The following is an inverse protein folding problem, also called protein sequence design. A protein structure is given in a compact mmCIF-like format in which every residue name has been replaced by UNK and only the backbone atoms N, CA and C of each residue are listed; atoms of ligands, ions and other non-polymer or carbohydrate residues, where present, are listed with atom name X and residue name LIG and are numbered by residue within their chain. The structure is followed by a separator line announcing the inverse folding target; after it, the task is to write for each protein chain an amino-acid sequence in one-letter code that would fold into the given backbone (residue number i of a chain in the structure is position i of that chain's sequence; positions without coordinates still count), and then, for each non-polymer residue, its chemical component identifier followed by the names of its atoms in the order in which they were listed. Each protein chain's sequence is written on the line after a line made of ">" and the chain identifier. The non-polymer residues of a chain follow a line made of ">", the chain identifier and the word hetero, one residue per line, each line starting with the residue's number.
data_IF_698850597038
#
_entry.id   IF_698850597038
#
_cell.length_a   1.000
_cell.length_b   1.000
_cell.length_c   1.000
_cell.angle_alpha   90.00
_cell.angle_beta   90.00
_cell.angle_gamma   90.00
#
_symmetry.space_group_name_H-M   'P 1'
#
loop_
_entity.id
_entity.type
_entity.pdbx_description
1 polymer ?
#
# COMPACT_ATOMS: atom_id res chain seq x y z
N UNK A 1 -0.55 -31.09 0.78
CA UNK A 1 -0.39 -31.47 -0.93
C UNK A 1 0.66 -30.52 -1.35
N UNK A 2 2.25 -31.22 -1.85
CA UNK A 2 3.27 -30.72 -2.34
C UNK A 2 3.15 -30.41 -3.62
N UNK A 3 2.80 -29.46 -3.69
CA UNK A 3 2.51 -28.94 -5.41
C UNK A 3 3.80 -28.19 -5.61
N UNK A 4 5.23 -28.72 -6.19
CA UNK A 4 5.96 -27.74 -7.01
C UNK A 4 5.79 -26.33 -7.51
N UNK A 5 6.35 -25.27 -6.58
CA UNK A 5 6.44 -24.02 -7.28
C UNK A 5 6.95 -23.73 -8.30
N UNK A 6 6.31 -23.92 -9.93
CA UNK A 6 7.30 -23.93 -11.21
C UNK A 6 8.41 -22.90 -11.29
N UNK A 7 9.65 -23.52 -11.56
CA UNK A 7 10.88 -22.98 -11.69
C UNK A 7 10.14 -21.48 -12.96
N UNK A 8 10.16 -20.39 -11.94
CA UNK A 8 10.31 -19.20 -13.12
C UNK A 8 11.61 -19.09 -13.62
N UNK A 9 11.66 -18.78 -15.19
CA UNK A 9 12.53 -18.33 -16.07
C UNK A 9 12.52 -16.66 -15.78
N UNK A 10 13.70 -16.69 -15.69
CA UNK A 10 14.13 -14.92 -16.03
C UNK A 10 13.66 -14.31 -17.55
N UNK A 11 12.76 -13.48 -17.86
CA UNK A 11 11.93 -12.94 -19.02
C UNK A 11 11.34 -13.81 -19.36
N UNK A 12 10.11 -14.69 -18.57
CA UNK A 12 9.23 -15.56 -19.23
C UNK A 12 8.09 -15.07 -18.72
N UNK A 13 7.98 -14.02 -17.87
CA UNK A 13 6.90 -13.02 -17.70
C UNK A 13 6.30 -12.31 -18.95
N UNK A 14 5.49 -12.34 -19.88
CA UNK A 14 4.59 -11.82 -20.25
C UNK A 14 3.14 -11.45 -19.87
N UNK A 15 3.08 -10.15 -19.77
CA UNK A 15 1.99 -9.37 -19.21
C UNK A 15 0.98 -9.80 -19.93
N UNK A 16 -0.35 -9.52 -19.31
CA UNK A 16 -2.00 -9.60 -19.91
C UNK A 16 -2.20 -8.29 -21.19
N UNK A 17 -2.52 -8.26 -21.91
CA UNK A 17 -2.29 -7.45 -22.74
C UNK A 17 -3.26 -5.94 -22.44
N UNK A 18 -3.82 -6.16 -21.68
CA UNK A 18 -4.81 -5.19 -20.38
C UNK A 18 -4.11 -5.05 -19.73
N UNK A 19 -2.70 -5.46 -18.89
CA UNK A 19 -1.95 -5.00 -18.16
C UNK A 19 -1.37 -3.41 -18.47
N UNK A 20 -1.50 -2.56 -16.99
CA UNK A 20 -1.00 -1.47 -16.82
C UNK A 20 0.25 -1.68 -16.52
N UNK A 21 1.43 -0.47 -17.16
CA UNK A 21 2.24 -0.40 -16.79
C UNK A 21 2.92 0.51 -15.43
N UNK A 22 3.15 0.28 -14.42
CA UNK A 22 3.84 0.81 -13.38
C UNK A 22 5.17 1.49 -13.38
N UNK A 23 5.87 2.24 -13.01
CA UNK A 23 6.71 2.95 -13.24
C UNK A 23 7.73 2.62 -12.12
N UNK A 24 8.84 1.77 -11.29
CA UNK A 24 9.08 1.32 -10.39
C UNK A 24 10.63 1.52 -9.95
N UNK A 25 10.89 2.03 -8.87
CA UNK A 25 12.37 1.95 -8.76
C UNK A 25 12.69 0.99 -7.58
N UNK A 26 13.91 0.26 -7.80
CA UNK A 26 13.93 -1.32 -6.57
C UNK A 26 15.17 -0.14 -5.81
N UNK A 27 14.90 -0.59 -4.58
CA UNK A 27 15.84 -0.10 -3.54
C UNK A 27 15.91 -1.32 -2.17
N UNK A 28 16.84 -2.17 -2.39
CA UNK A 28 17.55 -3.45 -1.87
C UNK A 28 16.00 -4.36 -2.34
N UNK A 29 16.13 -4.38 -3.14
CA UNK A 29 14.49 -5.63 -4.26
C UNK A 29 13.96 -5.28 -3.28
N UNK A 30 13.18 -3.59 -2.91
CA UNK A 30 12.30 -3.96 -2.45
C UNK A 30 11.17 -2.59 -3.86
N UNK A 31 10.31 -2.89 -4.29
CA UNK A 31 9.79 -2.53 -5.28
C UNK A 31 9.22 -0.95 -4.55
N UNK A 32 9.31 0.60 -4.89
CA UNK A 32 8.82 1.55 -4.70
C UNK A 32 8.40 2.31 -5.88
N UNK A 33 7.01 3.01 -5.47
CA UNK A 33 6.06 3.98 -6.99
C UNK A 33 6.13 4.84 -6.00
N UNK A 34 5.79 6.07 -7.16
CA UNK A 34 4.79 7.61 -6.43
C UNK A 34 3.11 6.98 -6.71
N UNK A 35 2.44 7.36 -5.90
CA UNK A 35 1.04 7.32 -5.37
C UNK A 35 0.61 8.67 -5.06
N UNK A 36 -0.48 8.95 -5.63
CA UNK A 36 -1.08 10.59 -5.67
C UNK A 36 -2.63 9.69 -4.53
N UNK A 37 -2.58 10.15 -3.57
CA UNK A 37 -3.32 10.07 -2.36
C UNK A 37 -4.28 11.65 -2.30
N UNK A 38 -5.58 11.71 -2.87
CA UNK A 38 -6.12 12.68 -3.14
C UNK A 38 -5.27 13.79 -3.59
N UNK A 39 -5.38 15.16 -3.27
CA UNK A 39 -4.08 15.68 -4.01
C UNK A 39 -2.73 15.93 -3.52
N UNK A 40 -2.23 15.11 -2.23
CA UNK A 40 -0.98 15.04 -2.21
C UNK A 40 -0.01 13.88 -2.86
N UNK A 41 1.18 14.12 -3.26
CA UNK A 41 1.95 12.66 -3.70
C UNK A 41 2.61 12.40 -2.80
N UNK A 42 3.49 10.92 -3.05
CA UNK A 42 4.39 10.08 -2.08
C UNK A 42 4.95 9.50 -3.04
N UNK A 43 6.43 9.36 -2.95
CA UNK A 43 7.26 9.30 -3.74
C UNK A 43 8.03 7.52 -2.96
N UNK A 44 7.29 7.10 -2.52
CA UNK A 44 8.35 5.80 -1.19
C UNK A 44 7.07 5.04 -0.72
N UNK A 45 5.97 4.52 -1.73
CA UNK A 45 5.08 3.71 -1.55
C UNK A 45 5.33 1.96 -1.71
N UNK A 46 5.73 1.13 -0.95
CA UNK A 46 5.57 0.01 -1.80
C UNK A 46 4.86 -0.98 -2.68
N UNK A 47 4.80 -1.90 -3.17
CA UNK A 47 4.31 -2.47 -3.62
C UNK A 47 4.49 -4.14 -3.11
N UNK A 48 3.31 -4.19 -2.56
CA UNK A 48 3.32 -5.40 -1.42
C UNK A 48 1.90 -6.41 -2.02
N UNK A 49 2.00 -7.38 -2.99
CA UNK A 49 1.24 -8.48 -3.51
C UNK A 49 0.72 -8.97 -2.26
N UNK A 50 1.44 -9.12 -1.18
CA UNK A 50 1.11 -10.17 -0.21
C UNK A 50 0.36 -9.66 1.28
N UNK A 51 -0.33 -8.32 0.85
CA UNK A 51 -0.93 -7.32 1.96
C UNK A 51 -2.51 -7.09 1.25
N UNK A 52 -3.63 -7.46 1.97
CA UNK A 52 -4.91 -7.17 2.01
C UNK A 52 -5.34 -6.04 2.32
N UNK A 53 -4.55 -4.82 2.19
CA UNK A 53 -4.85 -3.76 3.07
C UNK A 53 -3.83 -2.66 1.91
N UNK A 54 -4.54 -1.28 2.26
CA UNK A 54 -2.98 -0.54 1.94
C UNK A 54 -2.43 -0.06 3.45
N UNK A 55 -1.71 0.72 4.08
CA UNK A 55 -1.07 1.13 5.12
C UNK A 55 -0.10 2.12 4.72
N UNK A 56 -0.75 3.70 4.99
CA UNK A 56 0.15 5.02 5.29
C UNK A 56 0.81 5.07 6.04
N UNK A 57 2.23 5.68 6.44
CA UNK A 57 2.44 5.73 7.72
C UNK A 57 1.75 7.44 8.31
N UNK A 58 1.90 7.10 9.59
CA UNK A 58 0.98 8.71 10.54
C UNK A 58 1.45 9.94 9.98
N UNK A 59 2.85 9.69 9.80
CA UNK A 59 3.52 11.45 9.33
C UNK A 59 2.99 12.05 7.73
N UNK A 60 2.65 10.95 6.89
CA UNK A 60 2.03 11.40 5.74
C UNK A 60 0.93 11.55 5.97
N UNK A 61 0.57 10.94 6.70
CA UNK A 61 -1.53 11.11 6.98
C UNK A 61 -1.80 12.59 7.79
N UNK A 62 -0.74 12.55 8.53
CA UNK A 62 -0.68 13.80 9.23
C UNK A 62 -0.31 15.56 8.90
N UNK A 63 0.50 15.05 7.54
CA UNK A 63 0.61 15.67 6.55
C UNK A 63 -0.02 16.41 5.50
N UNK A 64 -0.92 15.71 5.33
CA UNK A 64 -1.88 15.86 4.68
C UNK A 64 -3.28 15.73 4.55
N UNK A 65 -3.65 16.13 5.94
CA UNK A 65 -5.22 16.00 6.74
C UNK A 65 -6.76 16.34 5.42
N UNK A 66 -6.20 17.04 4.63
CA UNK A 66 -7.18 17.45 3.37
C UNK A 66 -7.18 16.26 3.15
N UNK A 67 -6.65 15.04 2.77
CA UNK A 67 -7.09 14.28 1.50
C UNK A 67 -6.73 13.34 2.17
N UNK A 68 -7.08 12.80 3.49
CA UNK A 68 -7.73 12.13 4.72
C UNK A 68 -9.42 11.97 4.85
N UNK A 69 -10.04 11.13 4.39
CA UNK A 69 -11.26 11.29 4.45
C UNK A 69 -12.12 10.30 5.51
N UNK A 70 -12.72 10.91 6.25
CA UNK A 70 -13.42 10.43 7.67
C UNK A 70 -14.60 9.03 7.08
N UNK A 71 -15.13 8.93 5.93
CA UNK A 71 -16.19 8.11 5.47
C UNK A 71 -16.69 6.94 6.01
N UNK A 72 -16.35 5.67 5.46
CA UNK A 72 -16.41 4.36 6.09
C UNK A 72 -15.20 4.40 6.79
N UNK A 73 -13.98 5.22 7.41
CA UNK A 73 -13.59 4.95 7.87
C UNK A 73 -13.41 5.17 9.56
N UNK A 74 -14.38 6.06 9.50
CA UNK A 74 -14.92 6.84 10.99
C UNK A 74 -16.02 5.56 11.54
N UNK A 75 -16.69 4.69 10.48
CA UNK A 75 -17.51 3.77 11.16
C UNK A 75 -16.73 2.37 11.83
N UNK A 76 -15.49 1.97 10.57
CA UNK A 76 -14.83 0.94 11.11
C UNK A 76 -13.87 1.60 12.31
N UNK A 77 -13.60 2.98 12.61
CA UNK A 77 -13.44 3.30 13.77
C UNK A 77 -13.60 3.02 14.76
N UNK A 78 -15.02 3.20 14.44
CA UNK A 78 -15.82 3.03 15.70
C UNK A 78 -16.08 2.00 16.11
N UNK A 79 -16.18 0.71 15.32
CA UNK A 79 -16.53 -1.02 15.66
C UNK A 79 -15.14 -1.60 16.19
N UNK A 80 -13.72 -0.96 15.76
CA UNK A 80 -12.17 -1.50 15.75
C UNK A 80 -11.23 -0.04 16.10
N UNK A 81 -11.27 0.64 16.67
CA UNK A 81 -10.78 2.02 17.02
C UNK A 81 -9.22 2.07 16.58
N UNK A 82 -8.53 0.83 17.18
CA UNK A 82 -6.57 0.31 16.82
C UNK A 82 -6.95 -1.06 16.55
N UNK A 83 -6.56 -1.75 15.83
CA UNK A 83 -5.55 -2.55 15.37
C UNK A 83 -4.08 -2.75 15.74
N UNK A 84 -3.43 -3.10 16.56
CA UNK A 84 -2.34 -3.60 17.11
C UNK A 84 -1.67 -4.58 15.91
N UNK A 85 -0.21 -4.95 15.80
CA UNK A 85 0.38 -5.33 15.06
C UNK A 85 2.12 -5.44 15.55
N UNK A 86 2.91 -6.85 15.45
CA UNK A 86 3.91 -6.31 16.40
C UNK A 86 4.96 -6.46 14.78
N UNK A 87 5.38 -5.36 15.06
CA UNK A 87 6.56 -4.84 13.81
C UNK A 87 8.33 -5.25 14.32
N UNK A 88 8.74 -4.39 13.79
CA UNK A 88 10.47 -4.80 13.70
C UNK A 88 10.32 -2.96 14.35
N UNK A 89 10.67 -3.34 15.63
CA UNK A 89 10.80 -1.91 16.50
C UNK A 89 9.59 -1.93 17.62
N UNK A 90 8.94 -2.84 17.54
CA UNK A 90 7.88 -3.15 18.43
C UNK A 90 6.39 -3.11 18.19
N UNK A 91 5.57 -2.47 19.11
CA UNK A 91 4.06 -2.70 18.77
C UNK A 91 4.17 -1.34 17.68
N UNK A 92 2.86 -1.47 16.49
CA UNK A 92 2.38 -0.69 15.66
C UNK A 92 0.99 -0.41 16.09
N UNK A 93 0.34 0.91 16.07
CA UNK A 93 -0.66 1.14 16.29
C UNK A 93 -1.48 1.39 14.80
N UNK A 94 -2.35 1.02 14.38
CA UNK A 94 -3.40 1.32 12.83
C UNK A 94 -4.46 2.12 13.57
N UNK A 95 -4.85 3.04 12.69
CA UNK A 95 -5.92 3.30 12.97
C UNK A 95 -6.84 3.46 11.46
N UNK A 96 -7.80 2.66 11.20
CA UNK A 96 -8.80 2.56 10.23
C UNK A 96 -8.83 3.92 9.55
N UNK A 97 -8.25 4.41 8.03
CA UNK A 97 -8.45 5.89 7.46
C UNK A 97 -9.41 5.69 6.33
N UNK A 98 -9.51 6.47 5.69
CA UNK A 98 -10.40 6.45 4.20
C UNK A 98 -9.49 7.52 3.69
N UNK A 99 -9.01 7.40 2.13
CA UNK A 99 -8.70 8.47 1.47
C UNK A 99 -9.12 9.03 0.60
N UNK A 100 -9.34 10.05 0.27
CA UNK A 100 -10.47 10.51 -1.12
C UNK A 100 -10.32 10.10 -2.33
N UNK A 101 -9.21 9.72 -2.99
CA UNK A 101 -8.46 8.79 -4.13
C UNK A 101 -7.46 8.43 -4.01
N UNK A 102 -6.58 7.49 -4.53
CA UNK A 102 -5.73 6.71 -4.48
C UNK A 102 -5.35 6.59 -5.84
N UNK A 103 -3.96 6.78 -6.68
CA UNK A 103 -3.79 6.46 -7.53
C UNK A 103 -2.53 6.15 -7.57
N UNK A 104 -1.90 5.15 -8.84
CA UNK A 104 -0.74 4.59 -8.85
C UNK A 104 0.07 4.97 -9.97
N UNK A 105 0.93 5.48 -10.52
CA UNK A 105 1.61 5.86 -11.05
C UNK A 105 1.55 6.91 -12.12
N UNK A 106 1.46 8.20 -11.29
CA UNK A 106 1.11 9.35 -11.32
C UNK A 106 2.00 10.31 -12.29
#
# INVERSE_FOLDING_TARGET
>A
MNGLKGTYRPGSFVPPADAFAVDTVLDDGVPFVSVQVGDATGDHFIIDTGANRGMIFSSFASAHPADIVEGLGRQISAYVPFTSFQGVGGTIQIRPIQVKSLRVGA
#
